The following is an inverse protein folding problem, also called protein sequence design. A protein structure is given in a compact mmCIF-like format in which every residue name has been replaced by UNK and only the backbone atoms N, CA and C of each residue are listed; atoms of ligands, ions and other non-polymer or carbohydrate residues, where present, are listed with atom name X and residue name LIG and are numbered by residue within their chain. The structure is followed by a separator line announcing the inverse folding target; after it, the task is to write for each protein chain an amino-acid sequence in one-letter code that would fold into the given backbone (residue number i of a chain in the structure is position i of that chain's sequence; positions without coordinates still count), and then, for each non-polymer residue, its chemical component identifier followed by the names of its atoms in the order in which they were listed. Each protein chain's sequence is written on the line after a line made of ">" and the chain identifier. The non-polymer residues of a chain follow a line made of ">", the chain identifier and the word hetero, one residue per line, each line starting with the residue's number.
data_IF_008180774132
#
_entry.id   IF_008180774132
#
_cell.length_a   1.000
_cell.length_b   1.000
_cell.length_c   1.000
_cell.angle_alpha   90.00
_cell.angle_beta   90.00
_cell.angle_gamma   90.00
#
_symmetry.space_group_name_H-M   'P 1'
#
loop_
_entity.id
_entity.type
_entity.pdbx_description
1 polymer ?
#
# COMPACT_ATOMS: atom_id res chain seq x y z
N UNK A 1 10.54 -7.12 -32.30
CA UNK A 1 9.10 -7.80 -31.88
C UNK A 1 7.64 -7.12 -32.36
N UNK A 2 7.15 -8.78 -32.88
CA UNK A 2 6.36 -8.20 -33.85
C UNK A 2 5.16 -7.78 -33.20
N UNK A 3 4.07 -6.91 -33.90
CA UNK A 3 2.85 -6.33 -33.19
C UNK A 3 1.84 -7.26 -33.61
N UNK A 4 1.79 -8.87 -33.92
CA UNK A 4 0.99 -9.97 -33.85
C UNK A 4 1.11 -10.99 -32.82
N UNK A 5 1.83 -10.71 -31.41
CA UNK A 5 1.10 -10.92 -30.24
C UNK A 5 0.04 -12.27 -30.30
N UNK A 6 -0.15 -13.47 -29.99
CA UNK A 6 -1.73 -14.11 -29.77
C UNK A 6 -1.85 -13.73 -28.34
N UNK A 7 -0.70 -13.55 -28.01
CA UNK A 7 -0.89 -13.11 -25.91
C UNK A 7 -2.00 -12.20 -26.02
N UNK A 8 -2.78 -12.28 -25.17
CA UNK A 8 -3.93 -11.49 -24.28
C UNK A 8 -3.72 -11.64 -22.53
N UNK A 9 -3.18 -10.68 -22.02
CA UNK A 9 -3.30 -10.59 -20.74
C UNK A 9 -4.83 -9.89 -20.11
N UNK A 10 -5.44 -10.08 -19.34
CA UNK A 10 -6.46 -9.94 -18.34
C UNK A 10 -6.26 -9.08 -16.97
N UNK A 11 -6.66 -8.34 -17.09
CA UNK A 11 -6.86 -7.78 -15.91
C UNK A 11 -8.19 -7.39 -15.28
N UNK A 12 -8.62 -7.33 -14.11
CA UNK A 12 -9.66 -7.11 -13.37
C UNK A 12 -9.68 -6.87 -11.90
N UNK A 13 -10.25 -5.53 -11.67
CA UNK A 13 -10.44 -5.33 -10.46
C UNK A 13 -12.06 -5.88 -10.22
N UNK A 14 -12.17 -6.52 -8.77
CA UNK A 14 -13.46 -6.62 -8.14
C UNK A 14 -14.14 -6.26 -7.08
N UNK A 15 -15.48 -6.00 -6.78
CA UNK A 15 -15.89 -5.66 -5.39
C UNK A 15 -16.12 -6.96 -4.92
N UNK A 16 -16.55 -6.56 -3.65
CA UNK A 16 -16.47 -7.86 -2.31
C UNK A 16 -18.15 -9.42 -3.15
N UNK A 17 -18.78 -8.32 -4.31
CA UNK A 17 -19.65 -9.05 -4.49
C UNK A 17 -19.15 -10.07 -6.12
N UNK A 18 -17.59 -10.28 -6.23
CA UNK A 18 -17.32 -10.49 -7.19
C UNK A 18 -17.70 -9.63 -8.91
N UNK A 19 -18.21 -8.81 -8.36
CA UNK A 19 -18.64 -7.82 -9.97
C UNK A 19 -17.57 -7.08 -10.14
N UNK A 20 -17.13 -6.98 -11.69
CA UNK A 20 -15.96 -6.51 -12.18
C UNK A 20 -16.73 -4.86 -11.97
N UNK A 21 -15.36 -4.21 -11.31
CA UNK A 21 -15.15 -2.80 -11.29
C UNK A 21 -14.69 -2.82 -12.28
N UNK A 22 -13.72 -3.39 -12.55
CA UNK A 22 -12.83 -3.10 -13.82
C UNK A 22 -12.85 -4.37 -14.42
N UNK A 23 -12.67 -4.00 -15.53
CA UNK A 23 -11.92 -5.36 -16.55
C UNK A 23 -11.85 -4.68 -18.02
N UNK A 24 -10.27 -5.11 -18.26
CA UNK A 24 -9.61 -4.88 -19.84
C UNK A 24 -8.69 -6.03 -19.83
N UNK A 25 -8.65 -5.87 -21.24
CA UNK A 25 -7.74 -6.59 -21.97
C UNK A 25 -6.30 -6.01 -23.00
N UNK A 26 -5.41 -6.81 -22.46
CA UNK A 26 -3.73 -5.57 -23.08
C UNK A 26 -3.35 -6.54 -23.74
N UNK A 27 -3.46 -5.92 -25.10
CA UNK A 27 -3.37 -6.72 -26.39
C UNK A 27 -2.05 -6.28 -27.25
N UNK A 28 -1.22 -6.64 -28.37
CA UNK A 28 0.37 -6.38 -28.80
C UNK A 28 1.30 -6.94 -28.32
N UNK A 29 2.31 -6.24 -29.19
CA UNK A 29 3.94 -6.88 -28.82
C UNK A 29 4.15 -7.58 -27.31
N UNK A 30 4.60 -8.13 -26.98
CA UNK A 30 4.89 -8.80 -25.26
C UNK A 30 5.38 -7.71 -24.79
N UNK A 31 6.29 -6.91 -25.20
CA UNK A 31 6.90 -5.78 -24.38
C UNK A 31 5.70 -4.51 -24.18
N UNK A 32 4.99 -4.18 -25.10
CA UNK A 32 4.05 -3.32 -24.52
C UNK A 32 3.13 -3.76 -23.90
N UNK A 33 2.49 -5.16 -24.08
CA UNK A 33 1.66 -5.35 -22.94
C UNK A 33 2.40 -5.72 -21.84
N UNK A 34 3.63 -5.92 -21.59
CA UNK A 34 4.44 -5.79 -20.00
C UNK A 34 3.78 -4.75 -19.47
N UNK A 35 4.78 -3.08 -20.48
CA UNK A 35 4.22 -2.00 -19.57
C UNK A 35 3.50 -1.53 -19.95
N UNK A 36 2.25 -1.84 -20.47
CA UNK A 36 0.57 -1.31 -20.38
C UNK A 36 0.18 -1.98 -18.95
N UNK A 37 0.57 -3.10 -18.63
CA UNK A 37 -0.12 -3.83 -17.47
C UNK A 37 1.01 -3.09 -16.10
N UNK A 38 2.26 -3.22 -16.19
CA UNK A 38 2.78 -2.35 -15.28
C UNK A 38 2.92 -1.22 -14.85
N UNK A 39 1.92 -0.65 -15.73
CA UNK A 39 1.57 1.14 -15.22
C UNK A 39 0.25 0.45 -14.65
N UNK A 40 -0.45 0.01 -15.44
CA UNK A 40 -1.82 0.30 -14.85
C UNK A 40 -2.03 -0.92 -13.21
N UNK A 41 -1.48 -1.78 -13.56
CA UNK A 41 -0.74 -2.26 -11.85
C UNK A 41 -0.33 -1.56 -10.83
N UNK A 42 0.51 -0.11 -11.22
CA UNK A 42 1.19 0.74 -10.52
C UNK A 42 -0.11 1.56 -9.95
N UNK A 43 -1.17 1.74 -11.30
CA UNK A 43 -2.66 3.08 -11.12
C UNK A 43 -3.60 2.02 -9.62
N UNK A 44 -3.32 1.09 -9.69
CA UNK A 44 -4.36 0.40 -8.89
C UNK A 44 -3.54 0.16 -7.07
N UNK A 45 -1.94 0.42 -7.26
CA UNK A 45 -1.74 0.16 -6.10
C UNK A 45 -1.49 1.68 -5.29
N UNK A 46 -3.13 1.48 -4.99
CA UNK A 46 -3.27 2.75 -3.91
C UNK A 46 -2.56 3.06 -3.05
N UNK A 47 -2.12 4.21 -2.43
CA UNK A 47 -1.27 4.70 -0.92
C UNK A 47 -2.25 5.00 -0.61
N UNK A 48 -2.24 4.65 0.96
CA UNK A 48 -2.61 5.33 2.61
C UNK A 48 -1.78 5.89 2.76
N UNK A 49 -2.04 7.06 2.98
CA UNK A 49 -1.52 8.48 3.72
C UNK A 49 -1.87 8.12 5.40
N UNK A 50 -0.85 7.75 6.42
CA UNK A 50 -1.27 7.38 8.19
C UNK A 50 -0.41 8.20 8.57
N UNK A 51 -0.84 9.41 8.81
CA UNK A 51 0.16 10.11 10.27
C UNK A 51 0.13 9.77 11.63
N UNK A 52 1.08 9.66 11.48
CA UNK A 52 1.99 8.75 12.61
C UNK A 52 1.45 9.90 14.15
N UNK A 53 1.36 9.05 14.76
CA UNK A 53 0.44 9.91 16.09
C UNK A 53 1.90 10.07 17.14
N UNK A 54 2.71 9.65 16.96
CA UNK A 54 3.47 9.69 17.76
C UNK A 54 5.26 10.53 17.25
N UNK A 55 5.00 10.61 15.94
CA UNK A 55 6.32 11.41 15.08
C UNK A 55 5.83 12.62 14.42
N UNK A 56 4.56 12.72 13.99
CA UNK A 56 3.40 13.81 13.56
C UNK A 56 3.95 14.07 12.04
N UNK A 57 4.90 12.63 11.42
CA UNK A 57 5.26 12.35 9.72
C UNK A 57 3.97 11.90 9.17
N UNK A 58 3.63 12.02 7.76
CA UNK A 58 3.38 11.67 6.76
C UNK A 58 3.92 10.26 7.02
N UNK A 59 3.24 8.98 6.77
CA UNK A 59 4.01 7.61 6.29
C UNK A 59 2.96 7.67 5.33
N UNK A 60 3.48 6.79 4.19
CA UNK A 60 3.12 6.79 2.99
C UNK A 60 2.88 5.19 2.53
N UNK A 61 2.19 4.32 3.19
CA UNK A 61 1.90 2.89 2.99
C UNK A 61 0.88 2.37 1.43
N UNK A 62 2.38 1.79 1.02
CA UNK A 62 1.70 1.18 -0.32
C UNK A 62 0.78 0.00 0.19
N UNK A 63 -0.31 -0.07 -0.71
CA UNK A 63 -1.34 -1.56 -0.65
C UNK A 63 -0.59 -2.94 -0.55
N UNK A 64 0.24 -2.69 -1.86
CA UNK A 64 1.34 -4.06 -2.09
C UNK A 64 2.71 -3.35 -2.38
N UNK A 65 3.84 -3.48 -1.82
CA UNK A 65 4.92 -3.21 -1.96
C UNK A 65 5.62 -3.05 -3.19
N UNK A 66 5.75 -1.66 -3.82
CA UNK A 66 6.51 -2.15 -5.54
C UNK A 66 6.99 -2.84 -6.38
N UNK A 67 8.26 -2.91 -5.21
CA UNK A 67 8.97 -4.06 -5.78
C UNK A 67 8.69 -5.64 -6.34
N UNK A 68 7.54 -5.67 -4.97
CA UNK A 68 6.84 -7.07 -5.13
C UNK A 68 5.88 -7.29 -6.15
N UNK A 69 4.85 -6.58 -6.35
CA UNK A 69 4.03 -6.03 -7.04
C UNK A 69 5.08 -5.99 -8.67
N UNK A 70 5.60 -5.60 -8.88
CA UNK A 70 6.67 -5.50 -9.69
C UNK A 70 7.46 -6.80 -10.87
N UNK A 71 7.85 -7.68 -9.57
CA UNK A 71 8.61 -8.55 -9.75
C UNK A 71 7.82 -9.70 -10.24
N UNK A 72 6.58 -9.76 -8.97
CA UNK A 72 5.45 -10.44 -9.45
C UNK A 72 4.90 -10.75 -10.90
N UNK A 73 4.87 -9.55 -11.73
CA UNK A 73 4.23 -9.50 -12.76
C UNK A 73 5.27 -9.42 -14.14
N UNK A 74 6.65 -9.52 -13.57
CA UNK A 74 7.72 -9.68 -14.96
C UNK A 74 7.62 -11.20 -14.85
N UNK A 75 7.86 -11.72 -13.44
CA UNK A 75 7.64 -13.67 -13.42
C UNK A 75 6.29 -13.90 -14.25
N UNK A 76 5.69 -13.46 -14.31
CA UNK A 76 4.16 -14.04 -14.64
C UNK A 76 4.38 -14.18 -16.26
N UNK A 77 5.34 -13.27 -16.73
CA UNK A 77 5.50 -13.32 -18.15
C UNK A 77 6.74 -13.90 -18.61
N UNK A 78 7.90 -13.76 -17.54
CA UNK A 78 9.27 -14.47 -17.75
C UNK A 78 8.92 -15.79 -17.80
N UNK A 79 8.27 -16.65 -17.13
CA UNK A 79 8.06 -18.09 -16.85
C UNK A 79 6.65 -18.78 -17.36
N UNK A 80 5.84 -17.85 -18.25
CA UNK A 80 4.67 -18.19 -18.85
C UNK A 80 4.63 -19.48 -19.84
N UNK A 81 4.06 -20.25 -19.53
CA UNK A 81 4.14 -21.39 -20.73
C UNK A 81 2.82 -21.14 -22.06
N UNK A 82 3.65 -20.34 -22.99
CA UNK A 82 3.28 -19.47 -24.16
C UNK A 82 2.33 -20.64 -25.10
N UNK A 83 2.53 -22.48 -25.04
CA UNK A 83 1.99 -23.06 -25.54
C UNK A 83 0.37 -23.51 -25.02
N UNK A 84 0.66 -22.99 -23.77
CA UNK A 84 -1.06 -23.45 -22.74
C UNK A 84 -2.09 -22.11 -23.86
N UNK A 85 -2.73 -22.98 -23.99
CA UNK A 85 -4.88 -21.90 -24.78
C UNK A 85 -4.94 -21.16 -23.71
N UNK A 86 -4.44 -20.74 -22.85
CA UNK A 86 -4.33 -19.47 -21.15
C UNK A 86 -4.10 -18.33 -21.54
N UNK A 87 -4.14 -17.37 -20.63
CA UNK A 87 -3.96 -15.76 -20.55
C UNK A 87 -3.47 -15.69 -19.20
N UNK A 88 -2.48 -14.95 -19.27
CA UNK A 88 -1.91 -14.58 -17.77
C UNK A 88 -3.28 -13.77 -17.14
N UNK A 89 -3.80 -13.94 -16.08
CA UNK A 89 -4.34 -12.87 -15.32
C UNK A 89 -4.06 -12.26 -14.05
N UNK A 90 -4.41 -10.93 -13.90
CA UNK A 90 -4.37 -9.67 -12.82
C UNK A 90 -5.48 -9.65 -12.32
N UNK A 91 -5.50 -10.15 -11.31
CA UNK A 91 -7.09 -9.79 -10.46
C UNK A 91 -6.89 -9.45 -9.12
N UNK A 92 -7.24 -7.94 -9.10
CA UNK A 92 -7.44 -7.03 -8.01
C UNK A 92 -8.83 -7.34 -6.99
N UNK A 93 -8.20 -7.39 -5.65
CA UNK A 93 -9.59 -7.63 -4.71
C UNK A 93 -8.98 -6.94 -3.48
N UNK A 94 -10.56 -6.19 -2.62
CA UNK A 94 -9.88 -5.47 -1.71
C UNK A 94 -8.60 -6.25 -0.86
N UNK A 95 -8.39 -7.45 -1.02
CA UNK A 95 -7.70 -7.48 0.09
C UNK A 95 -6.49 -7.80 -0.02
N UNK A 96 -6.52 -8.55 -1.58
CA UNK A 96 -5.08 -8.61 -2.35
C UNK A 96 -5.24 -8.27 -3.61
N UNK A 97 -4.46 -8.83 -4.54
CA UNK A 97 -4.09 -8.78 -5.66
C UNK A 97 -3.50 -10.74 -5.96
N UNK A 98 -4.15 -11.09 -7.20
CA UNK A 98 -3.89 -12.34 -7.37
C UNK A 98 -3.45 -12.38 -8.83
N UNK A 99 -1.88 -13.06 -8.92
CA UNK A 99 -1.36 -12.92 -10.34
C UNK A 99 -1.12 -14.45 -10.57
N UNK A 100 -2.01 -14.92 -11.97
CA UNK A 100 -1.87 -16.13 -12.42
C UNK A 100 -1.43 -16.09 -13.88
N UNK A 101 -0.69 -17.28 -14.24
CA UNK A 101 0.02 -17.39 -15.06
C UNK A 101 0.13 -18.71 -16.08
N UNK A 102 0.03 -19.61 -16.97
CA UNK A 102 -0.45 -20.59 -17.86
C UNK A 102 1.11 -21.22 -17.38
N UNK A 103 1.51 -22.35 -17.03
CA UNK A 103 2.54 -23.68 -16.44
C UNK A 103 2.58 -23.76 -15.20
N UNK A 104 3.24 -24.48 -15.07
CA UNK A 104 3.88 -24.94 -13.11
C UNK A 104 4.81 -24.63 -13.53
N UNK A 105 5.79 -24.63 -12.29
CA UNK A 105 7.29 -24.60 -11.71
C UNK A 105 8.12 -25.39 -12.87
N UNK A 106 8.96 -25.21 -13.54
CA UNK A 106 9.51 -25.96 -14.61
C UNK A 106 10.56 -26.19 -13.96
N UNK A 107 10.91 -27.90 -13.90
CA UNK A 107 12.46 -28.56 -13.70
C UNK A 107 12.78 -28.20 -12.45
N UNK A 108 12.03 -27.60 -11.47
CA UNK A 108 12.57 -27.14 -10.02
C UNK A 108 10.87 -27.36 -9.01
N UNK A 109 11.74 -27.64 -7.94
CA UNK A 109 10.39 -27.33 -6.92
C UNK A 109 10.09 -26.39 -6.22
N UNK A 110 9.03 -26.30 -5.27
CA UNK A 110 8.46 -24.28 -4.98
C UNK A 110 10.00 -23.95 -3.93
N UNK A 111 10.07 -25.24 -2.89
CA UNK A 111 11.51 -24.93 -2.16
C UNK A 111 12.66 -24.32 -2.93
N UNK A 112 12.85 -25.39 -4.00
CA UNK A 112 14.47 -24.89 -4.94
C UNK A 112 14.51 -23.39 -5.43
N UNK A 113 13.15 -22.79 -6.01
CA UNK A 113 12.99 -21.16 -6.49
C UNK A 113 12.93 -20.47 -5.49
N UNK A 114 12.25 -20.81 -4.01
CA UNK A 114 12.07 -19.73 -2.74
C UNK A 114 14.04 -20.11 -2.55
N UNK A 115 14.71 -20.73 -2.83
CA UNK A 115 16.06 -20.77 -2.01
C UNK A 115 16.79 -20.02 -2.92
N UNK A 116 16.32 -19.75 -4.17
CA UNK A 116 17.07 -18.80 -5.38
C UNK A 116 17.57 -19.94 -6.61
N UNK A 117 17.24 -21.21 -6.52
CA UNK A 117 17.11 -21.61 -7.77
C UNK A 117 17.01 -21.21 -9.22
N UNK A 118 16.98 -21.32 -9.74
CA UNK A 118 16.98 -20.72 -11.24
C UNK A 118 16.89 -21.48 -12.45
N UNK A 119 15.66 -21.32 -12.64
CA UNK A 119 15.32 -22.29 -13.91
C UNK A 119 14.53 -21.65 -15.48
N UNK A 120 14.63 -21.91 -16.50
CA UNK A 120 14.24 -20.91 -17.71
C UNK A 120 13.00 -21.62 -18.17
N UNK A 121 11.87 -21.73 -18.68
CA UNK A 121 10.90 -21.91 -19.17
C UNK A 121 10.67 -21.45 -20.78
N UNK A 122 11.77 -19.80 -20.89
CA UNK A 122 11.38 -19.28 -22.07
C UNK A 122 13.28 -18.62 -21.61
N UNK A 123 13.97 -18.94 -22.18
CA UNK A 123 15.27 -18.48 -21.95
C UNK A 123 15.67 -17.51 -22.52
N UNK A 124 15.15 -17.24 -23.97
CA UNK A 124 15.32 -15.71 -24.82
C UNK A 124 14.71 -14.90 -24.04
N UNK A 125 13.52 -14.81 -24.07
CA UNK A 125 12.36 -13.93 -23.34
C UNK A 125 13.29 -13.16 -22.17
N UNK A 126 13.52 -14.00 -21.32
CA UNK A 126 14.54 -13.59 -19.47
C UNK A 126 15.37 -12.84 -20.15
N UNK A 127 16.38 -13.54 -21.65
CA UNK A 127 17.40 -12.56 -21.57
C UNK A 127 17.51 -11.25 -22.65
N UNK A 128 15.98 -11.08 -23.30
CA UNK A 128 16.16 -10.09 -23.69
C UNK A 128 15.60 -8.99 -22.70
N UNK A 129 14.61 -9.37 -21.31
CA UNK A 129 13.97 -8.62 -20.20
C UNK A 129 15.33 -8.07 -19.53
N UNK A 130 16.31 -9.00 -19.15
CA UNK A 130 17.34 -8.26 -18.57
C UNK A 130 18.40 -7.90 -19.11
N UNK A 131 18.73 -7.91 -20.74
CA UNK A 131 19.21 -6.44 -21.67
C UNK A 131 18.23 -5.50 -21.20
N UNK A 132 17.43 -5.42 -21.40
CA UNK A 132 16.25 -4.04 -21.14
C UNK A 132 16.26 -3.87 -19.31
N UNK A 133 16.90 -4.15 -18.61
CA UNK A 133 17.00 -4.09 -17.30
C UNK A 133 15.64 -4.31 -16.43
N UNK A 134 15.02 -5.09 -16.78
CA UNK A 134 13.31 -5.39 -16.59
C UNK A 134 13.74 -6.31 -15.19
N UNK A 135 14.51 -7.81 -15.76
CA UNK A 135 15.14 -8.62 -14.56
C UNK A 135 16.34 -8.35 -14.15
N UNK A 136 16.72 -9.57 -13.15
CA UNK A 136 18.01 -9.57 -12.67
C UNK A 136 17.88 -11.31 -12.82
N UNK A 137 18.74 -11.48 -13.66
CA UNK A 137 18.84 -13.01 -14.18
C UNK A 137 20.08 -14.31 -12.74
N UNK A 138 19.67 -13.54 -11.58
CA UNK A 138 20.66 -14.39 -10.85
C UNK A 138 19.43 -14.69 -9.69
N UNK A 139 18.07 -15.07 -9.87
CA UNK A 139 17.50 -15.90 -9.10
C UNK A 139 16.84 -15.27 -7.90
N UNK A 140 16.64 -13.73 -7.89
CA UNK A 140 16.35 -12.77 -6.70
C UNK A 140 14.76 -12.50 -6.70
N UNK A 141 14.18 -12.70 -7.92
CA UNK A 141 12.90 -12.30 -7.84
C UNK A 141 11.91 -12.95 -7.10
N UNK A 142 11.90 -14.17 -6.87
CA UNK A 142 10.89 -14.73 -5.61
C UNK A 142 11.49 -14.23 -4.52
N UNK A 143 12.68 -14.19 -3.98
CA UNK A 143 13.48 -13.90 -2.49
C UNK A 143 12.86 -11.81 -2.72
N UNK A 144 12.97 -11.43 -3.50
CA UNK A 144 12.28 -10.08 -3.82
C UNK A 144 11.17 -9.27 -2.94
N UNK A 145 10.13 -10.71 -3.55
CA UNK A 145 9.21 -10.55 -3.37
C UNK A 145 8.95 -10.78 -1.51
N UNK A 146 9.81 -11.86 -1.27
CA UNK A 146 9.87 -12.22 0.01
C UNK A 146 10.38 -11.01 1.35
N UNK A 147 11.30 -10.50 0.81
CA UNK A 147 12.03 -9.35 1.49
C UNK A 147 11.16 -8.24 1.48
N UNK A 148 10.28 -8.19 0.52
CA UNK A 148 9.43 -6.93 0.66
C UNK A 148 8.07 -6.67 1.54
N UNK A 149 7.77 -8.26 1.33
CA UNK A 149 6.63 -8.04 2.84
C UNK A 149 7.76 -8.65 4.26
N UNK A 150 8.90 -8.56 3.95
CA UNK A 150 9.44 -8.91 5.56
C UNK A 150 8.58 -8.37 6.91
N UNK A 151 8.84 -8.80 7.92
CA UNK A 151 7.91 -8.01 8.90
C UNK A 151 6.79 -7.56 8.32
N UNK A 152 5.60 -8.04 7.62
CA UNK A 152 4.54 -7.48 7.99
C UNK A 152 3.64 -8.43 8.03
N UNK A 153 2.90 -8.20 9.17
CA UNK A 153 1.86 -9.51 9.47
C UNK A 153 1.14 -10.35 8.36
N UNK A 154 0.64 -9.88 6.85
CA UNK A 154 0.44 -10.64 5.96
C UNK A 154 1.56 -11.37 5.07
N UNK A 155 1.72 -12.45 4.65
CA UNK A 155 2.76 -12.70 3.88
C UNK A 155 2.53 -13.21 2.45
N UNK A 156 2.77 -12.86 1.20
CA UNK A 156 2.73 -13.79 -0.29
C UNK A 156 2.89 -15.00 0.20
N UNK A 157 1.59 -15.92 -0.67
CA UNK A 157 1.22 -17.21 -0.93
C UNK A 157 1.97 -17.56 -2.40
N UNK A 158 1.83 -18.22 -2.54
CA UNK A 158 1.95 -19.43 -3.67
C UNK A 158 1.75 -20.35 -4.00
N UNK A 159 0.70 -20.75 -4.72
CA UNK A 159 -0.05 -21.86 -4.90
C UNK A 159 -0.10 -22.78 -6.55
N UNK A 160 0.98 -23.30 -7.05
CA UNK A 160 1.47 -24.01 -7.61
C UNK A 160 0.78 -25.47 -7.91
N UNK A 161 0.28 -25.16 -9.26
CA UNK A 161 -0.18 -26.70 -9.64
C UNK A 161 0.46 -26.92 -10.88
N UNK A 162 0.32 -28.38 -11.65
CA UNK A 162 0.85 -28.99 -12.52
C UNK A 162 1.10 -27.42 -13.74
N UNK A 163 -0.14 -27.20 -13.88
CA UNK A 163 -0.66 -26.40 -15.52
C UNK A 163 -0.95 -24.58 -15.10
N UNK A 164 -0.90 -24.72 -14.16
CA UNK A 164 -0.63 -22.82 -14.07
C UNK A 164 0.39 -23.00 -12.28
N UNK A 165 0.61 -21.68 -12.41
CA UNK A 165 1.36 -21.17 -11.55
C UNK A 165 0.65 -19.72 -11.07
N UNK A 166 0.08 -19.80 -9.30
CA UNK A 166 -0.50 -18.27 -9.35
C UNK A 166 0.26 -18.10 -7.85
N UNK A 167 0.35 -16.62 -7.78
CA UNK A 167 0.65 -15.75 -6.78
C UNK A 167 -0.19 -14.69 -6.33
N UNK A 168 -0.32 -14.85 -4.91
CA UNK A 168 -1.14 -14.30 -4.54
C UNK A 168 -0.38 -13.56 -3.53
N UNK A 169 -0.49 -11.34 -3.32
CA UNK A 169 -0.01 -10.52 -2.86
C UNK A 169 -1.13 -10.01 -2.11
N UNK A 170 -0.70 -10.10 -0.56
CA UNK A 170 -2.08 -9.40 0.21
C UNK A 170 -1.97 -7.97 -0.09
N UNK A 171 -3.10 -7.28 0.34
CA UNK A 171 -2.79 -5.69 0.94
C UNK A 171 -2.50 -5.77 2.11
N UNK A 172 -1.89 -4.83 1.64
CA UNK A 172 -1.14 -4.35 3.46
C UNK A 172 -1.91 -3.35 3.75
N UNK A 173 -2.70 -2.76 3.04
CA UNK A 173 -3.47 -1.57 3.68
C UNK A 173 -4.88 -1.79 3.68
N UNK A 174 -5.14 -2.77 3.65
CA UNK A 174 -6.67 -3.78 3.87
C UNK A 174 -7.23 -4.43 5.19
N UNK A 175 -8.31 -3.81 5.69
CA UNK A 175 -8.38 -4.27 7.32
C UNK A 175 -6.97 -4.29 8.14
N UNK A 176 -6.16 -3.25 7.96
CA UNK A 176 -5.32 -2.73 9.22
C UNK A 176 -5.95 -2.15 10.51
N UNK A 177 -5.86 -3.13 11.51
CA UNK A 177 -6.71 -2.69 12.50
C UNK A 177 -6.12 -1.49 12.95
N UNK A 178 -6.76 -0.08 13.39
CA UNK A 178 -6.19 1.53 13.44
C UNK A 178 -5.58 0.99 14.97
N UNK A 179 -5.69 0.07 15.77
CA UNK A 179 -4.88 -0.42 17.12
C UNK A 179 -3.77 -0.81 17.43
N UNK A 180 -2.35 -1.50 15.94
CA UNK A 180 -1.80 -1.75 15.75
C UNK A 180 -0.63 -0.61 15.14
N UNK A 181 -1.10 0.28 14.27
CA UNK A 181 -0.59 1.67 13.93
C UNK A 181 -1.47 2.09 13.07
N UNK A 182 -0.87 4.32 13.92
CA UNK A 182 -1.63 5.36 13.75
C UNK A 182 -3.08 4.97 13.12
N UNK A 183 -4.28 4.81 13.20
CA UNK A 183 -5.32 5.13 12.93
C UNK A 183 -5.43 5.76 11.06
N UNK A 184 -5.80 5.35 9.82
CA UNK A 184 -6.45 5.41 9.11
C UNK A 184 -8.41 5.74 9.54
N UNK A 185 -8.85 7.01 9.74
CA UNK A 185 -9.81 7.50 9.95
C UNK A 185 -10.80 7.66 8.14
N UNK A 186 -11.68 6.66 8.20
CA UNK A 186 -12.00 6.18 6.76
C UNK A 186 -13.49 7.74 6.86
N UNK A 187 -13.09 8.88 5.88
CA UNK A 187 -13.76 10.23 5.53
C UNK A 187 -13.60 11.15 6.44
N UNK A 188 -12.46 11.40 6.98
CA UNK A 188 -11.97 12.99 6.87
C UNK A 188 -10.92 12.92 5.86
N UNK A 189 -11.19 14.38 5.03
CA UNK A 189 -9.54 14.67 4.40
C UNK A 189 -8.44 14.21 5.23
N UNK A 190 -7.48 13.97 5.35
CA UNK A 190 -6.21 14.09 5.62
C UNK A 190 -6.21 15.20 6.34
N UNK A 191 -5.87 15.47 7.14
CA UNK A 191 -5.00 16.32 8.25
C UNK A 191 -4.13 17.36 7.50
N UNK A 192 -4.42 18.34 7.49
CA UNK A 192 -3.36 19.86 6.58
C UNK A 192 -2.05 19.86 7.31
N UNK A 193 -1.42 20.26 6.70
CA UNK A 193 -0.15 20.44 7.13
C UNK A 193 -0.30 21.33 8.48
N UNK A 194 -1.33 22.59 7.80
CA UNK A 194 -1.38 23.44 9.11
C UNK A 194 -2.14 22.51 10.47
N UNK A 195 -3.01 21.71 10.32
CA UNK A 195 -3.29 20.90 11.38
C UNK A 195 -2.59 20.21 12.08
N UNK A 196 -1.44 19.62 11.20
CA UNK A 196 -0.05 18.71 11.97
C UNK A 196 0.68 20.23 12.85
N UNK A 197 1.30 21.24 12.05
CA UNK A 197 1.83 22.21 12.71
C UNK A 197 1.06 22.63 14.39
N UNK A 198 -0.25 22.81 14.04
CA UNK A 198 -0.91 22.97 15.47
C UNK A 198 -0.71 22.19 16.32
N UNK A 199 -1.03 20.70 16.00
CA UNK A 199 -0.75 19.76 17.01
C UNK A 199 0.50 19.85 17.83
N UNK A 200 1.44 19.89 16.82
CA UNK A 200 3.26 20.24 17.60
C UNK A 200 3.04 20.97 18.30
N UNK A 201 2.72 22.10 18.00
CA UNK A 201 2.38 23.08 18.74
C UNK A 201 1.85 23.41 20.30
N UNK A 202 1.05 22.10 20.13
CA UNK A 202 0.18 22.05 21.55
C UNK A 202 1.48 20.89 22.33
N UNK A 203 1.52 20.07 21.56
CA UNK A 203 2.41 19.19 22.79
C UNK A 203 3.56 19.55 22.77
N UNK A 204 4.42 20.27 22.47
CA UNK A 204 5.86 21.39 22.40
C UNK A 204 5.13 22.26 23.52
N UNK A 205 4.21 22.64 23.65
CA UNK A 205 3.27 23.92 24.82
C UNK A 205 1.70 23.19 24.99
N UNK A 206 1.82 22.80 26.11
CA UNK A 206 0.79 22.37 26.86
C UNK A 206 -0.06 23.42 27.30
N UNK A 207 -1.24 23.66 27.35
CA UNK A 207 -1.88 24.49 28.47
C UNK A 207 -2.18 25.96 27.68
N UNK A 208 -1.91 25.91 26.80
CA UNK A 208 -2.25 27.19 25.52
C UNK A 208 -3.51 27.26 25.10
N UNK A 209 -4.16 28.39 25.66
CA UNK A 209 -5.48 28.70 24.92
C UNK A 209 -5.41 28.76 22.85
N UNK A 210 -6.33 28.76 22.39
CA UNK A 210 -6.89 29.14 20.95
C UNK A 210 -5.73 30.50 20.35
N UNK A 211 -5.61 31.62 21.08
CA UNK A 211 -5.48 32.75 20.77
C UNK A 211 -3.64 32.61 20.94
N UNK A 212 -2.98 32.20 22.29
CA UNK A 212 -1.91 31.79 22.34
C UNK A 212 -1.44 30.56 21.72
N UNK A 213 -1.68 29.94 21.10
CA UNK A 213 -1.56 29.18 19.93
C UNK A 213 -1.70 29.78 18.72
N UNK A 214 -2.87 30.43 17.97
CA UNK A 214 -2.90 31.25 16.88
C UNK A 214 -1.30 32.18 16.95
N UNK A 215 -1.09 32.63 18.17
CA UNK A 215 0.42 33.85 18.24
C UNK A 215 2.13 32.71 17.74
N UNK A 216 1.90 31.68 18.11
CA UNK A 216 2.77 30.67 18.02
C UNK A 216 2.71 30.18 16.52
N UNK A 217 1.64 29.83 16.10
CA UNK A 217 1.63 29.57 14.34
C UNK A 217 1.50 30.20 13.37
N UNK A 218 1.28 32.22 13.79
CA UNK A 218 1.83 33.10 12.80
C UNK A 218 2.97 33.47 12.79
N UNK A 219 3.96 32.53 13.09
CA UNK A 219 5.82 32.36 12.39
C UNK A 219 6.02 31.55 11.50
N UNK A 220 4.82 30.34 11.88
CA UNK A 220 5.27 29.44 10.80
C UNK A 220 4.00 29.67 9.57
N UNK A 221 3.03 30.32 9.86
CA UNK A 221 1.59 30.14 9.01
C UNK A 221 1.63 32.06 9.40
N UNK A 222 2.03 32.97 8.70
CA UNK A 222 1.71 34.47 8.60
C UNK A 222 -0.10 34.99 8.42
N UNK A 223 -0.79 34.04 7.88
CA UNK A 223 -1.98 34.14 7.40
C UNK A 223 -2.86 33.66 8.29
N UNK A 224 -2.42 33.23 9.36
CA UNK A 224 -3.69 31.92 10.53
C UNK A 224 -4.22 32.59 11.03
N UNK A 225 -6.08 32.55 10.99
CA UNK A 225 -6.54 33.16 11.59
C UNK A 225 -6.75 32.30 12.70
N UNK A 226 -7.71 32.97 13.78
CA UNK A 226 -8.28 32.27 14.99
C UNK A 226 -9.23 31.76 14.72
N UNK A 227 -10.25 31.58 13.76
CA UNK A 227 -11.24 30.84 13.34
C UNK A 227 -10.74 29.24 12.73
N UNK A 228 -9.41 29.90 11.85
CA UNK A 228 -8.79 28.63 11.46
C UNK A 228 -8.80 27.60 12.28
N UNK A 229 -8.05 28.40 13.52
CA UNK A 229 -7.40 27.47 14.74
C UNK A 229 -8.58 27.01 15.47
N UNK A 230 -9.56 27.79 15.83
CA UNK A 230 -10.62 26.85 16.16
C UNK A 230 -11.11 26.37 15.72
N UNK A 231 -11.62 26.12 14.10
CA UNK A 231 -12.31 25.00 13.17
C UNK A 231 -11.07 23.89 13.27
N UNK A 232 -10.43 23.96 13.15
CA UNK A 232 -9.34 22.67 13.30
C UNK A 232 -9.53 22.23 14.40
N UNK A 233 -9.07 22.65 15.35
CA UNK A 233 -8.93 22.44 16.99
C UNK A 233 -10.72 21.38 17.12
N UNK A 234 -11.70 22.08 16.76
CA UNK A 234 -13.23 21.69 16.82
C UNK A 234 -13.77 20.80 15.86
N UNK A 235 -13.58 20.78 14.38
CA UNK A 235 -13.56 19.71 13.75
C UNK A 235 -13.19 18.76 13.48
N UNK A 236 -11.48 18.82 13.54
CA UNK A 236 -10.37 17.55 12.49
C UNK A 236 -9.51 17.23 13.92
N UNK A 237 -9.48 18.02 14.67
CA UNK A 237 -8.65 17.88 15.87
C UNK A 237 -9.18 17.56 17.09
N UNK A 238 -10.56 17.22 17.27
CA UNK A 238 -11.02 16.45 18.48
C UNK A 238 -10.83 15.61 18.98
N UNK A 239 -10.66 14.57 18.32
CA UNK A 239 -9.76 13.30 18.62
C UNK A 239 -8.80 13.01 18.91
N UNK A 240 -7.43 14.10 18.92
CA UNK A 240 -6.82 14.69 19.63
C UNK A 240 -6.02 15.22 20.62
N UNK A 241 -7.17 16.30 20.66
CA UNK A 241 -6.87 17.51 21.80
C UNK A 241 -8.10 17.35 22.06
N UNK A 242 -7.74 17.87 23.65
CA UNK A 242 -9.12 18.52 24.71
C UNK A 242 -7.85 19.65 25.73
N UNK A 243 -9.73 20.37 25.84
CA UNK A 243 -9.48 21.86 26.25
C UNK A 243 -9.38 21.41 28.18
N UNK A 244 -8.16 21.84 28.68
CA UNK A 244 -8.37 21.27 30.56
C UNK A 244 -8.40 22.62 31.15
N UNK A 245 -9.46 22.52 32.14
CA UNK A 245 -9.55 24.21 32.83
C UNK A 245 -10.57 24.95 32.68
N UNK A 246 -10.00 26.04 33.31
CA UNK A 246 -11.93 26.65 33.11
C UNK A 246 -11.90 27.33 31.57
N UNK A 247 -13.03 28.21 31.66
CA UNK A 247 -13.64 28.75 30.01
C UNK A 247 -12.82 29.97 30.02
N UNK A 248 -11.55 30.68 31.24
CA UNK A 248 -11.07 32.01 30.77
C UNK A 248 -9.56 31.89 30.98
N UNK A 249 -9.29 30.42 31.80
CA UNK A 249 -8.03 29.94 32.37
C UNK A 249 -6.90 28.61 31.75
N UNK A 250 -7.99 27.87 31.17
CA UNK A 250 -8.11 26.64 29.91
C UNK A 250 -7.33 26.82 29.15
N UNK A 251 -7.00 25.76 28.49
CA UNK A 251 -6.39 25.40 27.28
C UNK A 251 -6.11 23.91 26.66
N UNK A 252 -5.30 24.07 25.67
CA UNK A 252 -5.54 22.81 24.73
C UNK A 252 -4.23 21.75 25.34
N UNK A 253 -4.56 20.35 25.48
CA UNK A 253 -3.64 19.14 25.60
C UNK A 253 -3.73 18.18 24.31
N UNK A 254 -2.87 17.38 24.47
CA UNK A 254 -2.83 16.19 23.69
C UNK A 254 -3.51 14.88 24.42
N UNK A 255 -4.52 14.40 24.05
CA UNK A 255 -5.04 13.53 24.76
C UNK A 255 -4.06 11.98 24.84
N UNK A 256 -3.95 11.64 25.78
CA UNK A 256 -3.25 10.25 26.47
C UNK A 256 -4.03 8.98 25.24
N UNK A 257 -2.68 8.39 24.43
CA UNK A 257 -3.14 7.54 23.92
C UNK A 257 -4.46 6.24 24.15
N UNK A 258 -4.29 5.93 25.43
CA UNK A 258 -5.45 4.95 25.78
C UNK A 258 -6.58 5.83 26.24
N UNK A 259 -6.66 6.98 26.00
CA UNK A 259 -8.29 7.68 25.53
C UNK A 259 -8.58 8.21 24.83
N UNK A 260 -8.00 7.92 23.09
CA UNK A 260 -7.53 7.55 21.57
C UNK A 260 -8.44 6.52 21.55
N UNK A 261 -7.98 5.44 21.99
CA UNK A 261 -8.15 3.98 21.79
C UNK A 261 -9.70 3.54 22.09
N UNK A 262 -10.37 4.15 22.94
CA UNK A 262 -11.63 3.63 23.62
C UNK A 262 -11.52 2.46 24.71
N UNK A 263 -10.67 2.07 25.32
CA UNK A 263 -9.98 1.66 26.08
C UNK A 263 -10.80 2.17 27.78
N UNK A 264 -12.16 1.82 27.72
CA UNK A 264 -12.16 2.16 29.61
C UNK A 264 -11.26 1.10 30.34
N UNK A 265 -10.33 2.11 30.76
CA UNK A 265 -9.74 0.90 31.90
C UNK A 265 -11.09 1.60 33.11
N UNK A 266 -11.67 0.08 33.26
CA UNK A 266 -12.25 0.12 34.86
C UNK A 266 -10.86 -0.04 35.93
N UNK A 267 -10.95 1.22 36.62
CA UNK A 267 -10.57 1.81 37.68
C UNK A 267 -11.43 0.70 38.81
N UNK A 268 -10.55 -0.47 39.27
CA UNK A 268 -11.22 -0.84 40.59
C UNK A 268 -10.55 -0.54 41.79
N UNK A 269 -11.35 0.44 42.24
CA UNK A 269 -11.39 0.75 43.97
C UNK A 269 -10.40 -0.75 44.68
#
# INVERSE_FOLDING_TARGET
>A
MSDQSPIVVKFAKYDKNMNFLVKSEHKGSLLKVLNDVLEHADNYNETSAIIDGSSFKRIEKKAYPGAALREALLNAFAHADYFIRSNIKIEFFEDKVKITNPGGIYKATLEEIMDGIQTYRNPGLVRILSKLNYVENFGTGIPRILNAYAGQEKQPFFDPTENFFKLTLPNLIFNIDPLSDPIPDPILDPLTDFEIALMKTIKENPGLNAMQLLNKMLIIYPNATIDKVKNSLKRRLAKYCEFMGSRNGGGYHLRKKDEIDGTRTTRND
#
